data_IF_076937675756
#
_entry.id   IF_076937675756
#
_cell.length_a   1.000
_cell.length_b   1.000
_cell.length_c   1.000
_cell.angle_alpha   90.00
_cell.angle_beta   90.00
_cell.angle_gamma   90.00
#
_symmetry.space_group_name_H-M   'P 1'
#
loop_
_entity.id
_entity.type
_entity.pdbx_description
1 polymer ?
#
# COMPACT_ATOMS: atom_id res chain seq x y z
N UNK A 1 -20.92 -0.19 -7.58
CA UNK A 1 -19.71 0.07 -7.56
C UNK A 1 -19.59 0.04 -6.16
N UNK A 2 -18.11 -0.57 -5.55
CA UNK A 2 -17.39 -1.13 -4.45
C UNK A 2 -16.82 -0.47 -3.98
N UNK A 3 -15.88 -0.40 -2.58
CA UNK A 3 -15.18 -0.04 -2.22
C UNK A 3 -13.59 -0.56 -2.31
N UNK A 4 -12.75 0.52 -2.29
CA UNK A 4 -11.23 0.05 -1.89
C UNK A 4 -10.66 -0.24 -0.99
N UNK A 5 -9.48 -0.71 -0.38
CA UNK A 5 -8.61 -1.01 0.55
C UNK A 5 -7.19 -1.06 0.37
N UNK A 6 -6.51 0.37 0.71
CA UNK A 6 -4.95 0.10 0.23
C UNK A 6 -4.73 0.02 1.51
N UNK A 7 -4.21 -1.17 1.81
CA UNK A 7 -2.93 -1.91 2.88
C UNK A 7 -1.48 -2.31 2.52
N UNK A 8 -0.74 -2.06 3.57
CA UNK A 8 0.61 -3.09 2.74
C UNK A 8 0.47 -4.04 4.40
N UNK A 9 0.02 -3.73 5.54
CA UNK A 9 0.07 -4.32 6.21
C UNK A 9 -1.91 -4.68 6.69
N UNK A 10 -2.23 -6.25 6.74
CA UNK A 10 -3.36 -6.62 6.90
C UNK A 10 -3.99 -6.56 8.18
N UNK A 11 -3.10 -6.83 8.95
CA UNK A 11 -2.91 -7.23 10.31
C UNK A 11 -3.79 -6.35 10.87
N UNK A 12 -4.14 -4.79 10.59
CA UNK A 12 -5.07 -3.80 11.45
C UNK A 12 -6.49 -4.28 10.81
N UNK A 13 -7.23 -5.01 9.73
CA UNK A 13 -8.10 -4.48 9.02
C UNK A 13 -9.11 -5.99 9.67
N UNK A 14 -9.75 -5.76 10.42
CA UNK A 14 -10.73 -6.64 11.25
C UNK A 14 -12.27 -7.14 10.29
N UNK A 15 -12.33 -6.70 9.69
CA UNK A 15 -13.88 -6.51 8.66
C UNK A 15 -13.65 -6.26 7.53
N UNK A 16 -13.85 -7.02 6.16
CA UNK A 16 -13.89 -6.36 4.91
C UNK A 16 -15.25 -7.02 4.32
N UNK A 17 -15.84 -6.27 3.49
CA UNK A 17 -17.20 -6.06 2.78
C UNK A 17 -16.53 -7.52 1.20
N UNK A 18 -17.41 -8.23 0.89
CA UNK A 18 -17.35 -8.88 -0.16
C UNK A 18 -17.09 -8.06 -1.38
N UNK A 19 -17.66 -6.85 -1.63
CA UNK A 19 -18.17 -5.94 -2.18
C UNK A 19 -16.23 -5.05 -2.51
N UNK A 20 -15.56 -5.19 -1.48
CA UNK A 20 -14.37 -4.68 -1.23
C UNK A 20 -13.27 -4.95 -2.16
N UNK A 21 -12.33 -4.41 -2.86
CA UNK A 21 -10.98 -4.44 -3.61
C UNK A 21 -10.15 -4.41 -2.47
N UNK A 22 -8.64 -5.16 -2.09
CA UNK A 22 -8.21 -4.66 -1.67
C UNK A 22 -6.74 -4.87 -1.94
N UNK A 23 -6.00 -3.93 -2.17
CA UNK A 23 -4.76 -3.47 -2.84
C UNK A 23 -3.55 -4.06 -1.85
N UNK A 24 -2.61 -4.87 -1.86
CA UNK A 24 -2.10 -5.04 -0.79
C UNK A 24 -0.59 -5.64 -1.30
N UNK A 25 0.40 -5.96 -0.37
CA UNK A 25 1.74 -6.40 -1.23
C UNK A 25 1.88 -7.82 -0.91
N UNK A 26 2.38 -8.52 -2.40
CA UNK A 26 2.38 -9.52 -2.57
C UNK A 26 3.65 -10.76 -1.18
N UNK A 27 2.96 -10.61 0.14
CA UNK A 27 3.61 -11.01 1.12
C UNK A 27 2.89 -12.33 1.63
N UNK A 28 3.94 -13.01 2.33
CA UNK A 28 3.34 -14.68 3.35
C UNK A 28 2.39 -14.04 3.66
N UNK A 29 2.30 -12.82 4.62
CA UNK A 29 1.24 -12.19 5.67
C UNK A 29 0.24 -12.35 4.77
N UNK A 30 0.17 -11.61 3.79
CA UNK A 30 -1.28 -10.93 3.40
C UNK A 30 -1.84 -12.37 2.56
N UNK A 31 -1.46 -13.70 2.11
CA UNK A 31 -1.40 -14.86 1.77
C UNK A 31 -2.45 -15.38 2.57
N UNK A 32 -1.56 -15.63 3.98
CA UNK A 32 -2.26 -16.34 4.92
C UNK A 32 -3.58 -15.40 5.14
N UNK A 33 -3.10 -14.06 5.30
CA UNK A 33 -5.27 -13.38 5.66
C UNK A 33 -6.22 -13.55 4.54
N UNK A 34 -5.32 -13.19 3.36
CA UNK A 34 -6.55 -13.76 2.22
C UNK A 34 -7.36 -15.19 2.27
N UNK A 35 -6.43 -16.45 2.43
CA UNK A 35 -6.85 -17.79 2.85
C UNK A 35 -7.94 -17.76 3.61
N UNK A 36 -7.76 -17.18 4.82
CA UNK A 36 -8.49 -16.64 5.99
C UNK A 36 -9.59 -16.25 6.11
N UNK A 37 -10.03 -14.93 5.14
CA UNK A 37 -11.05 -14.12 4.36
C UNK A 37 -11.50 -14.11 3.07
N UNK A 38 -12.38 -15.77 2.85
CA UNK A 38 -12.68 -15.94 1.77
C UNK A 38 -13.74 -15.22 1.02
N UNK A 39 -13.92 -14.76 -0.35
CA UNK A 39 -14.93 -13.93 -0.71
C UNK A 39 -14.76 -12.77 -0.93
N UNK A 40 -13.51 -12.15 -0.66
CA UNK A 40 -12.58 -10.45 -0.98
C UNK A 40 -11.95 -10.23 -2.23
N UNK A 41 -12.28 -9.26 -2.97
CA UNK A 41 -11.33 -9.43 -4.38
C UNK A 41 -10.16 -8.79 -3.84
N UNK A 42 -8.77 -9.81 -3.82
CA UNK A 42 -7.71 -9.23 -3.04
C UNK A 42 -7.10 -9.20 -5.08
N UNK A 43 -6.00 -7.86 -4.68
CA UNK A 43 -5.27 -7.92 -5.24
C UNK A 43 -3.80 -7.20 -4.92
N UNK A 44 -2.37 -8.68 -5.26
CA UNK A 44 -1.65 -8.49 -5.07
C UNK A 44 -0.49 -7.86 -5.48
N UNK A 45 -0.08 -6.51 -4.85
CA UNK A 45 1.38 -6.17 -6.03
C UNK A 45 2.76 -6.78 -5.47
N UNK A 46 2.94 -7.48 -6.40
CA UNK A 46 4.50 -7.87 -6.39
C UNK A 46 5.68 -6.38 -6.63
N UNK A 47 6.78 -6.20 -5.61
CA UNK A 47 7.54 -5.38 -5.58
C UNK A 47 8.54 -6.43 -5.72
N UNK A 48 9.48 -6.14 -7.34
CA UNK A 48 10.67 -6.62 -7.67
C UNK A 48 11.34 -6.61 -7.52
N UNK A 49 12.24 -7.89 -7.20
CA UNK A 49 13.22 -8.02 -6.24
C UNK A 49 14.23 -6.98 -6.23
N UNK A 50 14.60 -6.10 -7.24
CA UNK A 50 15.43 -4.82 -7.56
C UNK A 50 15.08 -3.71 -6.36
N UNK A 51 14.16 -3.36 -6.13
CA UNK A 51 13.75 -2.73 -5.33
C UNK A 51 13.83 -2.78 -4.10
N UNK A 52 13.93 -3.85 -3.77
CA UNK A 52 14.43 -4.67 -1.89
C UNK A 52 15.75 -4.73 -2.15
N UNK A 53 16.41 -4.82 -3.13
CA UNK A 53 18.17 -4.55 -3.57
C UNK A 53 18.01 -2.81 -3.30
N UNK A 54 17.69 -2.01 -3.51
CA UNK A 54 18.12 -0.75 -3.78
C UNK A 54 17.67 0.00 -1.84
N UNK A 55 16.68 -0.89 -1.28
CA UNK A 55 16.32 -0.54 0.15
C UNK A 55 17.78 -1.16 0.72
N UNK A 56 17.71 -2.18 0.63
CA UNK A 56 19.15 -2.37 1.11
C UNK A 56 20.69 -1.94 1.19
N UNK A 57 20.52 -1.14 -0.21
CA UNK A 57 21.80 -0.79 -0.29
C UNK A 57 21.58 0.89 0.16
N UNK A 58 20.65 1.41 0.09
CA UNK A 58 20.20 2.96 0.96
C UNK A 58 20.14 2.71 2.15
N UNK A 59 19.79 2.04 2.73
CA UNK A 59 20.22 1.53 4.20
C UNK A 59 21.22 1.55 4.73
N UNK A 60 22.08 0.47 3.92
CA UNK A 60 23.09 0.14 4.17
C UNK A 60 24.35 1.59 4.20
N UNK A 61 24.07 2.61 3.32
CA UNK A 61 24.45 3.60 3.23
C UNK A 61 24.38 4.67 4.43
N UNK A 62 22.90 4.71 4.72
CA UNK A 62 22.69 5.52 6.23
C UNK A 62 23.29 4.96 7.36
N UNK A 63 23.42 3.92 7.18
CA UNK A 63 23.38 2.97 8.73
C UNK A 63 25.17 3.33 8.66
N UNK A 64 26.17 3.20 7.49
CA UNK A 64 27.38 3.00 7.85
C UNK A 64 27.99 4.23 7.29
N UNK A 65 27.35 5.04 6.99
CA UNK A 65 28.18 6.35 6.07
C UNK A 65 27.19 7.81 7.10
N UNK A 66 26.37 7.61 7.58
CA UNK A 66 25.33 9.31 7.94
C UNK A 66 25.17 8.49 9.54
N UNK A 67 25.53 7.11 9.96
CA UNK A 67 25.04 6.72 11.16
C UNK A 67 23.97 7.33 11.99
N UNK A 68 22.96 7.30 10.97
CA UNK A 68 22.01 7.33 11.58
C UNK A 68 21.19 6.23 11.74
N UNK A 69 20.74 6.13 13.44
CA UNK A 69 20.65 4.98 13.93
C UNK A 69 18.65 4.95 14.42
N UNK A 70 17.87 6.18 13.86
CA UNK A 70 17.08 5.85 14.18
C UNK A 70 16.40 5.83 12.61
N UNK A 71 15.81 5.09 12.28
CA UNK A 71 15.18 4.70 10.40
C UNK A 71 13.98 4.04 10.39
N UNK A 72 13.03 4.25 11.26
CA UNK A 72 12.03 3.45 11.44
C UNK A 72 10.86 4.37 10.09
N UNK A 73 11.12 5.00 9.71
CA UNK A 73 10.34 6.10 8.62
C UNK A 73 11.52 5.48 7.54
N UNK A 74 12.24 5.36 7.30
CA UNK A 74 13.16 5.25 5.65
C UNK A 74 13.54 3.43 5.47
N UNK A 75 13.64 2.76 6.51
CA UNK A 75 13.55 1.19 6.36
C UNK A 75 12.29 0.77 5.71
N UNK A 76 12.86 0.54 4.20
CA UNK A 76 11.83 0.04 2.92
C UNK A 76 11.49 1.14 1.97
N UNK A 77 11.82 2.10 2.10
CA UNK A 77 11.60 3.43 1.41
C UNK A 77 10.55 3.38 0.01
N UNK A 78 11.79 2.49 -0.70
CA UNK A 78 11.50 2.36 -2.67
C UNK A 78 10.88 1.23 -2.20
N UNK A 79 10.50 0.13 -1.48
CA UNK A 79 9.05 -0.68 -1.68
C UNK A 79 8.04 -0.09 -1.19
N UNK A 80 7.93 1.26 -0.04
CA UNK A 80 6.97 1.54 -0.09
C UNK A 80 6.35 2.67 -0.89
N UNK A 81 7.39 3.33 -1.64
CA UNK A 81 6.87 4.13 -2.94
C UNK A 81 6.68 3.26 -4.13
N UNK A 82 7.31 2.45 -4.61
CA UNK A 82 6.67 1.45 -5.60
C UNK A 82 5.20 0.89 -5.51
N UNK A 83 4.85 0.33 -4.22
CA UNK A 83 3.66 -0.43 -3.55
C UNK A 83 2.75 0.84 -4.03
N UNK A 84 2.97 2.56 -3.35
CA UNK A 84 1.83 3.51 -3.18
C UNK A 84 1.55 3.59 -4.91
N UNK A 85 2.88 3.90 -5.46
CA UNK A 85 2.77 4.19 -7.21
C UNK A 85 1.43 3.20 -7.87
N UNK A 86 1.80 1.65 -7.64
CA UNK A 86 1.22 0.62 -8.28
C UNK A 86 -0.13 0.59 -7.79
N UNK A 87 -0.76 1.12 -6.63
CA UNK A 87 -1.91 1.06 -6.23
C UNK A 87 -2.50 2.34 -6.41
N UNK A 88 -2.01 3.53 -6.80
CA UNK A 88 -2.66 4.69 -7.03
C UNK A 88 -2.57 4.05 -8.53
N UNK A 89 -2.09 3.88 -9.48
CA UNK A 89 -2.07 3.21 -10.61
C UNK A 89 -3.47 2.66 -10.46
N UNK A 90 -3.82 1.08 -9.70
CA UNK A 90 -4.67 0.71 -10.05
C UNK A 90 -6.16 1.43 -9.38
N UNK A 91 -6.33 1.79 -9.23
CA UNK A 91 -7.33 3.24 -8.13
C UNK A 91 -7.68 3.89 -9.35
N UNK A 92 -6.83 4.75 -9.84
CA UNK A 92 -7.50 5.92 -10.53
C UNK A 92 -7.88 4.66 -12.32
N UNK A 93 -7.53 3.85 -12.52
CA UNK A 93 -8.38 2.68 -13.47
C UNK A 93 -10.07 2.00 -13.19
N UNK A 94 -9.90 2.33 -12.03
CA UNK A 94 -11.39 1.95 -11.31
C UNK A 94 -12.13 2.53 -10.94
N UNK A 95 -13.83 2.31 -10.69
CA UNK A 95 -14.58 3.55 -9.86
C UNK A 95 -14.72 2.85 -8.47
N UNK A 96 -14.95 3.56 -7.40
CA UNK A 96 -15.28 3.30 -6.50
C UNK A 96 -15.65 4.62 -5.50
N UNK A 97 -16.47 3.99 -4.52
CA UNK A 97 -17.50 4.61 -3.46
C UNK A 97 -16.74 5.07 -2.72
N UNK A 98 -16.04 4.31 -2.28
CA UNK A 98 -15.13 4.71 -1.39
C UNK A 98 -13.45 4.32 -1.04
N UNK A 99 -12.39 4.76 -0.80
CA UNK A 99 -10.96 4.21 -1.02
C UNK A 99 -10.67 4.88 0.50
N UNK A 100 -10.30 2.88 1.28
CA UNK A 100 -9.69 3.36 2.50
C UNK A 100 -8.38 3.00 2.41
N UNK A 101 -7.43 3.82 3.56
CA UNK A 101 -5.82 3.84 3.56
C UNK A 101 -5.67 3.32 4.71
N UNK A 102 -4.12 2.36 4.57
CA UNK A 102 -4.17 2.20 5.81
C UNK A 102 -3.23 3.18 7.08
N UNK A 103 -2.93 4.51 6.22
CA UNK A 103 -2.17 5.38 7.01
C UNK A 103 -2.26 6.83 5.99
N UNK A 104 -2.33 7.78 6.96
CA UNK A 104 -2.30 8.95 6.09
C UNK A 104 -1.32 9.39 5.02
N UNK A 105 -0.21 8.32 5.39
CA UNK A 105 0.93 9.24 4.77
C UNK A 105 0.75 8.04 3.12
N UNK A 106 0.41 7.07 3.21
CA UNK A 106 -0.05 6.22 2.39
C UNK A 106 -1.59 6.53 1.30
N UNK A 107 -2.22 7.14 2.32
CA UNK A 107 -3.16 8.20 1.35
C UNK A 107 -2.68 9.12 0.85
N UNK A 108 -1.99 9.68 1.05
CA UNK A 108 -1.27 11.02 0.93
C UNK A 108 -0.69 10.81 -0.73
N UNK A 109 0.16 9.72 -0.85
CA UNK A 109 1.32 9.03 -1.56
C UNK A 109 0.45 8.74 -2.72
N UNK A 110 -0.70 7.98 -2.96
CA UNK A 110 -1.87 7.82 -3.68
C UNK A 110 -2.61 8.87 -4.65
N UNK A 111 -2.97 10.01 -3.57
CA UNK A 111 -3.80 10.70 -4.19
C UNK A 111 -3.20 11.66 -4.61
N UNK A 112 -1.59 11.99 -4.65
CA UNK A 112 -0.68 13.53 -5.47
C UNK A 112 -0.60 12.35 -6.84
N UNK A 113 -0.98 11.01 -7.06
CA UNK A 113 -0.75 10.22 -8.50
C UNK A 113 -1.81 10.13 -8.88
N UNK A 114 -1.77 10.82 -10.62
CA UNK A 114 -3.27 9.68 -11.28
C UNK A 114 -3.78 10.43 -11.59
N UNK A 115 -4.02 11.58 -10.75
CA UNK A 115 -5.08 12.36 -10.71
C UNK A 115 -6.63 11.93 -9.42
N UNK A 116 -5.92 11.32 -9.05
CA UNK A 116 -7.07 10.14 -7.86
C UNK A 116 -6.99 11.13 -6.74
N UNK A 117 -6.30 12.38 -6.50
CA UNK A 117 -6.78 13.46 -5.96
C UNK A 117 -8.04 14.20 -6.12
N UNK A 118 -8.37 14.31 -7.62
CA UNK A 118 -9.06 14.85 -7.89
C UNK A 118 -10.72 14.15 -7.46
N UNK A 119 -10.25 12.72 -8.18
CA UNK A 119 -11.40 11.69 -8.07
C UNK A 119 -12.07 11.30 -6.40
N UNK A 120 -10.85 11.13 -5.94
CA UNK A 120 -11.31 10.27 -4.16
C UNK A 120 -11.51 11.52 -3.10
N UNK A 121 -10.80 12.62 -3.29
CA UNK A 121 -10.92 14.26 -2.21
C UNK A 121 -11.96 13.66 -1.10
N UNK A 122 -13.04 13.36 -1.62
CA UNK A 122 -14.54 13.48 -0.97
C UNK A 122 -14.53 11.79 0.19
N UNK A 123 -13.78 11.13 -0.60
CA UNK A 123 -14.13 9.59 -0.34
C UNK A 123 -12.70 9.09 0.09
N UNK A 124 -11.91 9.78 0.43
CA UNK A 124 -11.19 8.71 0.71
C UNK A 124 -10.57 8.76 2.49
N UNK A 125 -10.44 8.19 3.02
CA UNK A 125 -10.08 8.14 4.57
C UNK A 125 -9.01 6.77 5.01
N UNK A 126 -8.71 6.90 6.31
CA UNK A 126 -7.84 6.24 6.57
C UNK A 126 -8.88 5.24 7.73
N UNK A 127 -8.11 4.16 7.89
CA UNK A 127 -8.54 2.87 8.58
C UNK A 127 -8.23 3.08 9.84
#
# INVERSE_FOLDING_TARGET
MGKAVVAMDLSKLIFVDKETTIYTVSSLESKKWADEHQGTSIRFIKIPSYVNIGDKVVNGFEKHILKIHDQSEYVNMLHFVYFAHMAAYYIANKEYTQVLFENANLQSKVLMQFGNGMKYLDCADVI
#
